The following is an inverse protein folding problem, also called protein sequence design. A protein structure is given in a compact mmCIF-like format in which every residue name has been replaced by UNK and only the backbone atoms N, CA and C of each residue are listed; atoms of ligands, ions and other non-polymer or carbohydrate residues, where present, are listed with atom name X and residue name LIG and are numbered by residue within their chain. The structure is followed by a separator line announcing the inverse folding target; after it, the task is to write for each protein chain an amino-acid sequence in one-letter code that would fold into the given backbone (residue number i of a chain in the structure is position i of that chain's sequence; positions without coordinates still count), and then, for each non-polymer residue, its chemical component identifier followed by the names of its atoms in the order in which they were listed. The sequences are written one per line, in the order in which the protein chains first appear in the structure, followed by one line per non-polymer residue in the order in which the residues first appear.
data_IF_707832362528
#
_entry.id   IF_707832362528
#
_cell.length_a   1.000
_cell.length_b   1.000
_cell.length_c   1.000
_cell.angle_alpha   90.00
_cell.angle_beta   90.00
_cell.angle_gamma   90.00
#
_symmetry.space_group_name_H-M   'P 1'
#
loop_
_entity.id
_entity.type
_entity.pdbx_description
1 polymer ?
#
# COMPACT_ATOMS: atom_id res chain seq x y z
N UNK A 1 -17.93 39.95 -8.83
CA UNK A 1 -16.93 40.11 -7.80
C UNK A 1 -17.45 39.05 -7.31
N UNK A 2 -18.23 39.00 -6.09
CA UNK A 2 -18.73 38.07 -5.39
C UNK A 2 -18.52 36.49 -6.05
N UNK A 3 -19.68 36.36 -7.26
CA UNK A 3 -19.53 35.35 -7.83
C UNK A 3 -18.12 34.71 -8.25
N UNK A 4 -17.20 35.25 -8.54
CA UNK A 4 -15.62 34.75 -8.74
C UNK A 4 -14.75 34.49 -7.42
N UNK A 5 -14.94 34.80 -6.53
CA UNK A 5 -14.51 34.70 -4.99
C UNK A 5 -15.06 33.14 -4.56
N UNK A 6 -16.57 32.75 -4.66
CA UNK A 6 -17.09 32.04 -4.15
C UNK A 6 -16.91 31.05 -5.13
N UNK A 7 -16.59 30.94 -6.45
CA UNK A 7 -15.97 29.81 -7.67
C UNK A 7 -14.68 29.55 -7.07
N UNK A 8 -13.99 30.48 -6.66
CA UNK A 8 -12.55 29.87 -6.62
C UNK A 8 -12.33 29.77 -5.29
N UNK A 9 -13.27 29.88 -4.60
CA UNK A 9 -13.08 28.93 -2.75
C UNK A 9 -13.62 27.50 -3.12
N UNK A 10 -14.52 27.56 -3.89
CA UNK A 10 -15.03 25.83 -4.07
C UNK A 10 -14.60 24.53 -4.72
N UNK A 11 -13.48 25.85 -5.93
CA UNK A 11 -12.64 24.74 -6.56
C UNK A 11 -10.93 24.22 -5.32
N UNK A 12 -10.89 25.18 -4.74
CA UNK A 12 -9.67 25.29 -3.64
C UNK A 12 -10.08 24.49 -2.86
N UNK A 13 -11.56 24.30 -2.35
CA UNK A 13 -11.91 23.20 -1.23
C UNK A 13 -11.55 21.99 -2.00
N UNK A 14 -12.48 21.55 -3.11
CA UNK A 14 -11.95 20.25 -3.96
C UNK A 14 -11.16 20.01 -4.10
N UNK A 15 -9.87 20.56 -4.55
CA UNK A 15 -8.28 20.36 -4.57
C UNK A 15 -7.84 20.25 -3.21
N UNK A 16 -8.04 20.46 -2.43
CA UNK A 16 -7.68 20.20 -0.94
C UNK A 16 -8.20 18.91 -0.22
N UNK A 17 -9.09 18.96 -1.05
CA UNK A 17 -9.73 17.01 -0.57
C UNK A 17 -9.50 16.07 -1.21
N UNK A 18 -8.81 16.34 -2.82
CA UNK A 18 -7.95 15.62 -3.30
C UNK A 18 -6.51 15.53 -3.03
N UNK A 19 -6.13 16.54 -2.93
CA UNK A 19 -4.75 16.46 -2.39
C UNK A 19 -4.96 15.63 -1.14
N UNK A 20 -5.17 15.74 0.19
CA UNK A 20 -5.46 15.00 1.26
C UNK A 20 -5.95 13.57 1.06
N UNK A 21 -6.58 12.82 0.13
CA UNK A 21 -6.49 11.75 -0.06
C UNK A 21 -5.34 11.24 -0.85
N UNK A 22 -4.49 11.72 -1.75
CA UNK A 22 -3.47 11.63 -2.40
C UNK A 22 -2.40 11.81 -1.34
N UNK A 23 -2.07 12.35 -0.11
CA UNK A 23 -1.23 12.36 1.05
C UNK A 23 -1.56 10.80 1.64
N UNK A 24 -2.32 10.67 2.07
CA UNK A 24 -2.94 9.78 2.73
C UNK A 24 -2.75 8.47 2.04
N UNK A 25 -2.59 8.39 0.48
CA UNK A 25 -2.62 7.31 -0.15
C UNK A 25 -1.08 7.12 -0.36
N UNK A 26 -0.38 8.16 -0.39
CA UNK A 26 1.36 7.84 -0.24
C UNK A 26 1.40 7.54 0.85
N UNK A 27 1.41 7.98 2.01
CA UNK A 27 1.89 7.91 2.96
C UNK A 27 1.64 6.27 3.38
N UNK A 28 0.46 5.81 3.14
CA UNK A 28 0.13 3.81 3.01
C UNK A 28 1.18 3.42 1.57
N UNK A 29 1.29 3.73 0.80
CA UNK A 29 1.88 3.13 -0.22
C UNK A 29 3.67 3.48 0.24
N UNK A 30 4.32 4.42 0.66
CA UNK A 30 5.78 4.42 1.07
C UNK A 30 5.75 3.29 2.58
N UNK A 31 4.66 3.05 3.33
CA UNK A 31 4.68 2.19 4.48
C UNK A 31 4.50 0.91 4.02
N UNK A 32 3.86 0.29 3.29
CA UNK A 32 3.85 -1.01 2.78
C UNK A 32 5.08 -1.34 1.65
N UNK A 33 5.48 -0.13 0.87
CA UNK A 33 6.38 -0.67 0.19
C UNK A 33 7.81 -0.25 0.68
N UNK A 34 7.73 -0.31 1.47
CA UNK A 34 9.32 0.81 2.24
C UNK A 34 9.40 -0.43 2.95
N UNK A 35 10.56 -1.90 2.47
CA UNK A 35 10.75 -2.82 3.10
C UNK A 35 11.86 -2.98 3.66
N UNK A 36 12.64 -2.23 4.02
CA UNK A 36 13.49 -1.55 4.81
C UNK A 36 12.87 -1.42 6.17
N UNK A 37 11.63 -1.00 6.43
CA UNK A 37 11.21 -0.51 7.49
C UNK A 37 10.52 -2.22 7.97
N UNK A 38 10.25 -3.16 7.35
CA UNK A 38 9.96 -4.19 7.89
C UNK A 38 11.60 -5.14 8.43
N UNK A 39 12.42 -4.99 7.33
CA UNK A 39 14.16 -5.68 7.94
C UNK A 39 14.24 -5.36 9.00
N UNK A 40 14.34 -3.85 9.22
CA UNK A 40 14.74 -3.32 10.94
C UNK A 40 13.95 -4.04 11.76
N UNK A 41 12.44 -3.96 11.16
CA UNK A 41 11.58 -4.67 12.67
C UNK A 41 11.82 -6.16 12.58
N UNK A 42 12.40 -6.94 11.57
CA UNK A 42 12.56 -8.21 11.73
C UNK A 42 13.70 -8.38 13.41
N UNK A 43 15.06 -7.87 13.19
CA UNK A 43 15.71 -7.52 13.78
C UNK A 43 15.14 -7.19 15.08
N UNK A 44 14.79 -5.69 15.31
CA UNK A 44 14.50 -5.06 16.33
C UNK A 44 13.25 -6.05 16.71
N UNK A 45 12.45 -6.47 16.61
CA UNK A 45 11.31 -6.91 17.55
C UNK A 45 11.84 -8.69 17.70
N UNK A 46 12.81 -9.23 17.61
CA UNK A 46 13.59 -10.43 17.41
C UNK A 46 12.96 -11.88 16.67
N UNK A 47 11.98 -11.34 15.36
CA UNK A 47 11.03 -12.20 14.93
C UNK A 47 11.54 -13.34 15.07
N UNK A 48 12.72 -14.11 14.21
CA UNK A 48 13.39 -15.08 13.78
C UNK A 48 13.32 -15.55 15.25
N UNK A 49 13.83 -15.13 16.34
CA UNK A 49 13.86 -15.87 17.86
C UNK A 49 12.78 -16.59 18.18
N UNK A 50 11.41 -15.37 18.12
CA UNK A 50 9.94 -15.71 18.79
C UNK A 50 9.07 -16.72 17.35
N UNK A 51 9.98 -17.10 16.50
CA UNK A 51 8.91 -18.32 15.65
C UNK A 51 9.77 -19.18 15.37
N UNK A 52 11.49 -18.97 15.59
CA UNK A 52 12.10 -20.47 15.19
C UNK A 52 12.50 -19.94 14.07
N UNK A 53 12.29 -19.18 12.84
CA UNK A 53 12.25 -19.11 11.48
C UNK A 53 13.98 -18.35 11.11
N UNK A 54 14.60 -18.62 10.21
CA UNK A 54 15.71 -17.74 9.95
C UNK A 54 15.17 -16.53 9.35
N UNK A 55 15.76 -15.78 9.72
CA UNK A 55 15.70 -13.95 9.23
C UNK A 55 15.67 -14.70 7.34
N UNK A 56 16.40 -15.20 7.03
CA UNK A 56 16.82 -15.29 5.40
C UNK A 56 14.79 -15.70 4.92
N UNK A 57 14.50 -16.83 5.55
CA UNK A 57 13.37 -17.07 5.40
C UNK A 57 11.96 -15.91 5.50
N UNK A 58 12.26 -15.54 6.41
CA UNK A 58 11.47 -14.36 7.20
C UNK A 58 11.61 -13.41 5.63
N UNK A 59 12.09 -13.03 5.48
CA UNK A 59 12.50 -11.51 4.59
C UNK A 59 11.89 -12.21 3.05
N UNK A 60 12.35 -13.43 3.01
CA UNK A 60 12.17 -13.64 1.75
C UNK A 60 10.86 -14.25 1.39
N UNK A 61 9.79 -14.47 2.35
CA UNK A 61 8.16 -14.73 2.14
C UNK A 61 7.59 -12.84 1.83
N UNK A 62 8.23 -12.06 2.73
CA UNK A 62 7.64 -10.56 2.94
C UNK A 62 7.76 -9.93 1.65
N UNK A 63 9.04 -10.34 1.03
CA UNK A 63 9.33 -9.95 -0.33
C UNK A 63 8.55 -9.94 -1.07
N UNK A 64 8.14 -11.63 -1.29
CA UNK A 64 6.64 -12.52 -2.09
C UNK A 64 5.60 -11.51 -1.93
N UNK A 65 5.58 -11.18 -0.78
CA UNK A 65 4.07 -11.12 -0.28
C UNK A 65 4.10 -9.81 -0.86
N UNK A 66 4.83 -8.54 -0.12
CA UNK A 66 4.85 -7.22 -0.82
C UNK A 66 4.95 -7.10 -2.67
N UNK A 67 5.47 -7.67 -3.45
CA UNK A 67 5.24 -8.08 -4.98
C UNK A 67 3.97 -8.56 -4.82
N UNK A 68 3.62 -9.19 -4.05
CA UNK A 68 2.05 -9.60 -4.72
C UNK A 68 1.49 -8.46 -4.24
N UNK A 69 1.20 -7.30 -3.49
CA UNK A 69 0.47 -6.09 -3.27
C UNK A 69 0.45 -4.97 -4.53
N UNK A 70 1.39 -5.30 -5.20
CA UNK A 70 1.33 -4.17 -6.62
C UNK A 70 0.53 -4.40 -7.63
N UNK A 71 0.13 -3.47 -7.97
CA UNK A 71 -0.45 -3.26 -8.99
C UNK A 71 -0.15 -3.92 -10.43
N UNK A 72 1.21 -4.13 -10.52
CA UNK A 72 2.21 -4.44 -11.61
C UNK A 72 2.28 -5.70 -11.24
N UNK A 73 1.80 -6.18 -10.30
CA UNK A 73 2.32 -8.12 -10.21
C UNK A 73 0.54 -8.79 -10.68
N UNK A 74 0.87 -9.57 -11.77
CA UNK A 74 -0.41 -10.48 -11.99
C UNK A 74 -0.12 -11.85 -11.30
N UNK A 75 -0.87 -12.64 -11.45
CA UNK A 75 -0.87 -13.54 -10.56
C UNK A 75 -1.27 -14.14 -9.18
N UNK A 76 -1.03 -15.05 -9.07
CA UNK A 76 -1.66 -15.75 -7.23
C UNK A 76 0.02 -16.07 -6.41
N UNK A 77 -0.32 -15.66 -5.19
CA UNK A 77 0.18 -15.47 -4.35
C UNK A 77 0.45 -16.74 -3.53
N UNK A 78 2.54 -17.16 -4.13
CA UNK A 78 2.99 -18.20 -3.41
C UNK A 78 3.74 -18.57 -2.39
N UNK A 79 3.68 -18.39 -1.33
CA UNK A 79 4.38 -18.26 -0.67
C UNK A 79 5.38 -19.61 -0.57
N UNK A 80 7.03 -19.42 -0.53
CA UNK A 80 7.97 -20.17 -0.67
C UNK A 80 8.11 -21.06 0.41
N UNK A 81 8.06 -20.99 1.57
CA UNK A 81 8.15 -21.43 2.88
C UNK A 81 7.14 -21.85 3.80
N UNK A 82 5.91 -21.60 2.94
CA UNK A 82 4.12 -21.30 3.99
C UNK A 82 3.47 -22.43 3.01
N UNK A 83 2.53 -22.72 3.17
CA UNK A 83 1.59 -23.96 2.48
C UNK A 83 0.20 -22.79 3.18
N UNK A 84 -0.28 -22.53 2.17
CA UNK A 84 -1.19 -21.28 2.59
C UNK A 84 -2.89 -22.10 2.20
N UNK A 85 -3.41 -22.30 3.27
CA UNK A 85 -5.23 -22.28 3.53
C UNK A 85 -5.92 -21.25 2.33
N UNK A 86 -7.59 -22.35 1.82
CA UNK A 86 -8.12 -21.60 1.07
C UNK A 86 -8.37 -20.45 1.72
N UNK A 87 -8.68 -20.41 2.85
CA UNK A 87 -9.17 -19.16 3.54
C UNK A 87 -8.04 -17.72 3.94
N UNK A 88 -6.82 -18.12 3.83
CA UNK A 88 -5.51 -17.33 4.51
C UNK A 88 -5.48 -17.06 2.45
N UNK A 89 -5.85 -17.89 1.26
CA UNK A 89 -5.97 -17.53 0.14
C UNK A 89 -6.70 -16.46 -0.17
N UNK A 90 -7.96 -16.58 -0.01
CA UNK A 90 -8.89 -15.41 0.00
C UNK A 90 -8.89 -14.12 0.48
N UNK A 91 -8.36 -14.38 2.03
CA UNK A 91 -7.85 -13.09 2.39
C UNK A 91 -6.93 -12.43 1.69
N UNK A 92 -5.56 -13.12 1.63
CA UNK A 92 -4.78 -12.03 1.20
C UNK A 92 -5.15 -11.53 -0.69
N UNK A 93 -5.99 -12.56 -1.66
CA UNK A 93 -6.74 -11.50 -2.51
C UNK A 93 -7.55 -10.25 -2.22
N UNK A 94 -8.50 -10.14 -0.74
CA UNK A 94 -9.24 -9.13 -0.15
C UNK A 94 -8.31 -8.25 -0.31
N UNK A 95 -7.33 -8.48 0.62
CA UNK A 95 -5.77 -7.28 0.96
C UNK A 95 -5.86 -6.92 -0.52
N UNK A 96 -5.03 -7.89 -0.85
CA UNK A 96 -4.44 -7.28 -2.72
C UNK A 96 -5.52 -5.93 -3.43
N UNK A 97 -7.10 -6.81 -3.36
CA UNK A 97 -7.93 -5.54 -4.08
C UNK A 97 -7.90 -4.06 -3.34
N UNK A 98 -7.59 -4.29 -1.63
CA UNK A 98 -7.58 -2.87 -0.89
C UNK A 98 -6.24 -2.35 -1.37
N UNK A 99 -5.48 -2.53 -1.53
CA UNK A 99 -4.16 -2.47 -1.81
C UNK A 99 -4.18 -2.08 -3.35
N UNK A 100 -4.68 -2.23 -4.21
CA UNK A 100 -4.98 -2.03 -5.68
C UNK A 100 -5.67 -0.74 -5.76
N UNK A 101 -6.46 -1.07 -4.89
CA UNK A 101 -7.70 0.25 -5.20
C UNK A 101 -6.85 1.46 -4.11
N UNK A 102 -5.72 1.66 -3.36
CA UNK A 102 -5.62 2.73 -2.89
C UNK A 102 -4.64 3.30 -4.02
N UNK A 103 -3.65 2.14 -4.90
CA UNK A 103 -2.76 2.95 -5.71
C UNK A 103 -3.46 3.16 -6.79
N UNK A 104 -4.49 2.77 -7.08
CA UNK A 104 -5.31 3.75 -8.24
C UNK A 104 -5.50 4.95 -8.14
N UNK A 105 -6.09 5.20 -6.42
CA UNK A 105 -6.61 6.12 -5.96
C UNK A 105 -5.40 7.12 -6.25
N UNK A 106 -4.15 6.41 -5.48
CA UNK A 106 -3.28 7.30 -5.25
C UNK A 106 -2.89 8.06 -7.08
N UNK A 107 -3.15 7.67 -8.21
CA UNK A 107 -2.52 8.00 -8.91
C UNK A 107 -3.68 8.95 -9.81
N UNK A 108 -4.79 8.45 -9.24
CA UNK A 108 -6.21 9.17 -10.10
C UNK A 108 -6.34 10.57 -9.59
N UNK A 109 -6.01 11.10 -8.20
CA UNK A 109 -6.11 11.88 -7.43
C UNK A 109 -4.88 12.37 -7.25
N UNK A 110 -3.93 12.26 -7.79
CA UNK A 110 -2.62 12.84 -8.39
C UNK A 110 -2.56 13.94 -10.09
N UNK A 111 -3.13 12.88 -10.58
CA UNK A 111 -3.43 13.52 -11.82
C UNK A 111 -4.43 14.51 -11.64
N UNK A 112 -5.69 14.63 -11.20
CA UNK A 112 -6.55 15.21 -10.96
C UNK A 112 -6.38 16.91 -9.88
N UNK A 113 -5.35 16.51 -8.90
CA UNK A 113 -4.56 17.58 -8.35
C UNK A 113 -3.33 18.23 -9.50
N UNK A 114 -2.88 17.81 -10.06
CA UNK A 114 -2.29 18.17 -11.23
C UNK A 114 -2.37 19.43 -12.00
N UNK A 115 -3.83 18.74 -12.86
CA UNK A 115 -4.74 19.36 -13.89
C UNK A 115 -5.21 20.47 -13.44
N UNK A 116 -6.10 20.27 -11.76
CA UNK A 116 -6.67 21.98 -11.67
C UNK A 116 -5.48 22.80 -11.30
#
# INVERSE_FOLDING_TARGET
MQTLFTKSRKRDIVLALFLTVFIICLAVIITVFFKQLYYFDIDYLKIAESTGLSREVIQKNYDVLIQYQSIFYQGSLNLPDFVMSNTGRIHFEEVKRVFEMIQITFVVTGIISAVM
#
